data_IF_444274922221
#
_entry.id   IF_444274922221
#
_cell.length_a   1.000
_cell.length_b   1.000
_cell.length_c   1.000
_cell.angle_alpha   90.00
_cell.angle_beta   90.00
_cell.angle_gamma   90.00
#
_symmetry.space_group_name_H-M   'P 1'
#
loop_
_entity.id
_entity.type
_entity.pdbx_description
1 polymer ?
#
# COMPACT_ATOMS: atom_id res chain seq x y z
N UNK A 1 22.81 -2.75 2.58
CA UNK A 1 23.37 -2.37 3.15
C UNK A 1 24.28 -1.42 3.52
N UNK A 2 25.34 -1.15 2.55
CA UNK A 2 26.26 0.22 2.84
C UNK A 2 25.54 1.51 2.69
N UNK A 3 24.39 1.45 1.72
CA UNK A 3 23.48 2.46 0.49
C UNK A 3 22.13 2.62 2.02
N UNK A 4 21.95 2.10 3.26
CA UNK A 4 20.65 1.76 3.87
C UNK A 4 20.66 3.04 4.79
N UNK A 5 19.52 4.11 4.70
CA UNK A 5 19.16 5.25 4.90
C UNK A 5 19.58 6.46 4.36
N UNK A 6 20.25 6.03 3.03
CA UNK A 6 20.88 7.42 2.28
C UNK A 6 19.55 8.21 1.43
N UNK A 7 19.80 9.51 1.67
CA UNK A 7 18.21 10.04 1.33
C UNK A 7 18.02 10.03 -0.36
N UNK A 8 18.76 10.01 -1.41
CA UNK A 8 18.55 9.57 -2.30
C UNK A 8 18.54 7.72 -2.79
N UNK A 9 18.42 6.91 -1.74
CA UNK A 9 18.17 5.60 -1.63
C UNK A 9 16.36 5.30 -1.42
N UNK A 10 15.44 5.05 -2.47
CA UNK A 10 14.31 4.40 -2.27
C UNK A 10 13.71 3.24 -1.34
N UNK A 11 14.89 2.69 -1.41
CA UNK A 11 15.68 1.07 -1.08
C UNK A 11 15.95 0.28 -1.60
N UNK A 12 16.59 -0.33 -0.46
CA UNK A 12 17.68 -1.93 -1.12
C UNK A 12 16.61 -3.02 -0.75
N UNK A 13 15.96 -4.13 -1.16
CA UNK A 13 15.81 -5.28 -1.63
C UNK A 13 16.58 -6.46 -1.45
N UNK A 14 16.32 -7.47 -0.72
CA UNK A 14 17.04 -8.99 -1.26
C UNK A 14 16.22 -10.00 -1.10
N UNK A 15 16.45 -10.74 -1.31
CA UNK A 15 16.16 -12.22 -1.56
C UNK A 15 14.99 -12.73 -0.94
N UNK A 16 14.99 -12.04 0.74
CA UNK A 16 13.58 -12.12 1.37
C UNK A 16 12.75 -11.11 1.09
N UNK A 17 12.80 -10.42 0.12
CA UNK A 17 12.09 -9.16 0.25
C UNK A 17 10.78 -9.24 -1.19
N UNK A 18 10.72 -10.46 -1.51
CA UNK A 18 10.31 -11.06 -2.99
C UNK A 18 8.67 -10.13 -2.53
N UNK A 19 7.88 -9.75 -1.55
CA UNK A 19 6.56 -9.08 -1.11
C UNK A 19 6.92 -7.40 -1.48
N UNK A 20 8.44 -6.82 -1.33
CA UNK A 20 8.18 -5.54 -1.70
C UNK A 20 8.76 -5.40 -3.38
N UNK A 21 9.02 -6.02 -3.88
CA UNK A 21 9.32 -6.59 -5.50
C UNK A 21 8.26 -5.94 -6.05
N UNK A 22 6.82 -6.65 -5.90
CA UNK A 22 5.75 -6.18 -6.49
C UNK A 22 5.16 -5.09 -6.35
N UNK A 23 5.67 -4.45 -4.59
CA UNK A 23 5.28 -3.17 -4.83
C UNK A 23 6.44 -1.77 -5.28
N UNK A 24 7.66 -2.23 -5.43
CA UNK A 24 8.52 -1.64 -6.52
C UNK A 24 7.73 -1.48 -7.74
N UNK A 25 7.45 -2.59 -8.03
CA UNK A 25 6.43 -2.38 -9.96
C UNK A 25 5.59 -1.33 -9.82
N UNK A 26 5.05 -1.66 -8.98
CA UNK A 26 3.89 -0.79 -8.29
C UNK A 26 3.99 0.86 -8.47
N UNK A 27 5.38 1.33 -7.56
CA UNK A 27 5.15 2.72 -7.38
C UNK A 27 6.38 2.77 -8.64
N UNK A 28 7.09 2.07 -9.38
CA UNK A 28 7.48 2.65 -10.92
C UNK A 28 6.29 2.79 -11.55
N UNK A 29 5.43 2.49 -12.01
CA UNK A 29 3.94 2.45 -12.46
C UNK A 29 3.24 4.00 -12.04
N UNK A 30 3.28 3.98 -10.87
CA UNK A 30 2.96 5.22 -10.48
C UNK A 30 3.26 6.55 -11.14
N UNK A 31 4.86 6.33 -10.58
CA UNK A 31 5.32 7.36 -11.06
C UNK A 31 5.76 7.98 -12.73
N UNK A 32 5.35 6.72 -13.05
CA UNK A 32 5.12 6.74 -15.01
C UNK A 32 3.86 7.69 -14.91
N UNK A 33 2.83 7.12 -14.67
CA UNK A 33 1.27 7.59 -14.56
C UNK A 33 1.58 9.27 -14.18
N UNK A 34 2.11 9.28 -13.52
CA UNK A 34 2.11 11.01 -12.71
C UNK A 34 3.15 11.89 -13.85
N UNK A 35 4.22 11.18 -14.22
CA UNK A 35 4.93 12.17 -14.74
C UNK A 35 4.70 12.08 -16.44
N UNK A 36 4.06 11.12 -16.73
CA UNK A 36 2.89 10.91 -18.05
C UNK A 36 1.81 12.17 -18.21
N UNK A 37 0.94 12.25 -17.11
CA UNK A 37 0.44 13.68 -16.65
C UNK A 37 0.89 14.96 -17.12
N UNK A 38 2.14 14.88 -16.04
CA UNK A 38 2.98 16.27 -15.77
C UNK A 38 3.81 16.77 -17.27
N UNK A 39 4.24 15.48 -17.87
CA UNK A 39 4.98 15.84 -19.16
C UNK A 39 4.52 16.18 -20.54
N UNK A 40 3.03 15.92 -20.24
CA UNK A 40 1.68 16.33 -21.40
C UNK A 40 2.10 15.74 -23.00
N UNK A 41 2.79 14.53 -22.85
CA UNK A 41 3.57 14.17 -24.10
C UNK A 41 4.97 14.65 -24.36
N UNK A 42 5.36 15.34 -24.01
CA UNK A 42 6.98 15.17 -24.03
C UNK A 42 7.67 13.92 -22.80
N UNK A 43 9.05 13.98 -23.06
CA UNK A 43 9.88 13.07 -22.54
C UNK A 43 10.43 13.87 -21.22
N UNK A 44 11.11 13.24 -20.50
CA UNK A 44 12.05 13.39 -19.35
C UNK A 44 13.02 14.66 -19.28
N UNK A 45 13.58 14.62 -20.64
CA UNK A 45 14.94 15.30 -20.68
C UNK A 45 14.47 16.47 -20.95
N UNK A 46 13.10 16.63 -22.29
CA UNK A 46 12.85 18.31 -22.61
C UNK A 46 12.27 18.62 -21.49
N UNK A 47 11.30 18.10 -20.30
CA UNK A 47 10.63 18.51 -19.36
C UNK A 47 11.87 18.92 -18.26
N UNK A 48 12.77 18.64 -17.90
CA UNK A 48 13.79 18.97 -17.37
C UNK A 48 14.54 19.86 -17.71
N UNK A 49 14.78 20.32 -19.33
CA UNK A 49 15.34 21.50 -19.69
C UNK A 49 14.05 22.59 -19.62
N UNK A 50 12.88 22.62 -19.77
CA UNK A 50 12.27 23.45 -19.83
C UNK A 50 11.69 23.96 -18.29
N UNK A 51 11.80 23.28 -17.25
CA UNK A 51 11.28 23.58 -15.85
C UNK A 51 12.33 23.16 -14.92
N UNK A 52 13.33 22.69 -15.24
CA UNK A 52 14.46 22.12 -14.44
C UNK A 52 13.92 20.93 -14.05
N UNK A 53 14.85 20.36 -12.82
CA UNK A 53 15.28 19.04 -12.28
C UNK A 53 14.04 19.15 -10.94
N UNK A 54 12.57 19.28 -11.19
CA UNK A 54 11.58 18.78 -10.54
C UNK A 54 11.08 17.69 -9.82
N UNK A 55 11.38 16.41 -11.17
CA UNK A 55 11.30 14.99 -10.99
C UNK A 55 12.80 14.35 -10.85
N UNK A 56 13.06 13.42 -9.65
CA UNK A 56 14.25 13.10 -9.97
C UNK A 56 14.20 11.91 -11.00
N UNK A 57 15.44 11.87 -11.72
CA UNK A 57 16.11 10.71 -12.01
C UNK A 57 15.85 9.26 -11.01
N UNK A 58 15.67 8.18 -12.12
CA UNK A 58 15.12 6.95 -11.08
C UNK A 58 15.92 5.69 -11.61
N UNK A 59 16.88 5.39 -10.75
CA UNK A 59 17.91 4.46 -11.28
C UNK A 59 17.54 2.81 -10.26
N UNK A 60 17.52 1.95 -11.43
CA UNK A 60 16.42 0.72 -10.68
C UNK A 60 17.77 -0.12 -10.93
N UNK A 61 18.65 -0.70 -9.98
CA UNK A 61 19.84 -1.35 -10.18
C UNK A 61 19.09 -3.02 -9.54
N UNK A 62 19.77 -4.19 -10.59
CA UNK A 62 19.24 -5.70 -10.43
C UNK A 62 20.19 -6.04 -10.63
N UNK A 63 20.96 -6.71 -9.36
CA UNK A 63 22.55 -7.29 -9.32
C UNK A 63 22.09 -8.74 -9.46
N UNK A 64 22.60 -8.96 -10.29
CA UNK A 64 22.01 -10.73 -10.84
C UNK A 64 20.93 -11.05 -11.52
N UNK A 65 20.68 -10.86 -12.64
CA UNK A 65 19.16 -10.42 -13.32
C UNK A 65 18.65 -12.44 -13.21
N UNK A 66 19.83 -13.10 -13.72
CA UNK A 66 19.21 -14.87 -13.11
C UNK A 66 18.46 -15.49 -12.00
N UNK A 67 19.27 -14.57 -10.66
CA UNK A 67 18.74 -15.24 -9.46
C UNK A 67 17.48 -14.54 -9.35
N UNK A 68 17.56 -13.10 -9.81
CA UNK A 68 16.27 -12.08 -9.24
C UNK A 68 14.92 -12.64 -10.12
N UNK A 69 15.13 -13.35 -11.38
CA UNK A 69 14.32 -14.21 -12.01
C UNK A 69 13.81 -15.44 -11.66
N UNK A 70 14.52 -15.99 -11.24
CA UNK A 70 14.86 -17.30 -10.44
C UNK A 70 13.83 -17.29 -9.27
N UNK A 71 13.90 -16.62 -8.23
CA UNK A 71 13.22 -15.87 -6.96
C UNK A 71 12.23 -15.33 -7.45
N UNK A 72 12.02 -14.79 -7.88
CA UNK A 72 10.88 -14.25 -8.60
C UNK A 72 9.61 -15.06 -9.63
N UNK A 73 10.27 -16.58 -9.87
CA UNK A 73 9.60 -17.36 -11.11
C UNK A 73 9.70 -16.57 -12.01
N UNK A 74 9.88 -15.92 -12.78
CA UNK A 74 10.08 -14.89 -13.52
C UNK A 74 8.55 -13.88 -14.10
N UNK A 75 7.41 -13.72 -12.72
CA UNK A 75 6.81 -12.89 -12.64
C UNK A 75 6.62 -11.52 -13.10
N UNK A 76 7.60 -11.10 -12.90
CA UNK A 76 7.77 -9.97 -13.10
C UNK A 76 8.62 -9.60 -14.80
N UNK A 77 9.01 -10.33 -15.45
CA UNK A 77 9.56 -10.19 -17.20
C UNK A 77 8.82 -9.42 -17.75
N UNK A 78 7.86 -9.11 -17.86
CA UNK A 78 6.94 -8.52 -18.46
C UNK A 78 6.89 -7.18 -18.03
N UNK A 79 6.70 -6.55 -17.10
CA UNK A 79 6.73 -5.14 -16.39
C UNK A 79 8.41 -5.03 -16.37
N UNK A 80 9.16 -5.52 -16.65
CA UNK A 80 10.77 -5.31 -16.99
C UNK A 80 10.87 -5.04 -18.12
N UNK A 81 10.45 -5.40 -19.17
CA UNK A 81 10.43 -5.56 -20.43
C UNK A 81 9.60 -3.80 -20.71
N UNK A 82 8.47 -3.62 -20.25
CA UNK A 82 7.50 -2.39 -20.39
C UNK A 82 8.34 -1.35 -20.24
N UNK A 83 8.76 -1.65 -18.49
CA UNK A 83 9.32 -0.47 -18.28
C UNK A 83 10.76 0.16 -18.67
N UNK A 84 11.39 -0.52 -19.13
CA UNK A 84 12.86 -0.75 -19.89
C UNK A 84 12.39 -0.28 -21.53
N UNK A 85 11.60 -0.59 -22.01
CA UNK A 85 11.03 0.16 -23.20
C UNK A 85 10.60 1.81 -22.76
N UNK A 86 9.68 2.32 -21.66
CA UNK A 86 9.12 3.02 -21.45
C UNK A 86 9.46 4.25 -20.95
N UNK A 87 10.14 3.80 -19.30
CA UNK A 87 11.29 4.39 -18.76
C UNK A 87 11.73 5.40 -18.83
N UNK A 88 12.82 5.23 -19.75
CA UNK A 88 13.48 6.44 -19.72
C UNK A 88 13.29 7.22 -20.33
N UNK A 89 12.18 7.57 -21.21
CA UNK A 89 10.82 8.62 -21.79
C UNK A 89 10.09 9.26 -20.63
N UNK A 90 10.22 8.79 -19.32
CA UNK A 90 9.78 9.59 -17.58
C UNK A 90 10.93 9.11 -17.02
N UNK A 91 12.21 9.26 -16.89
CA UNK A 91 13.27 9.17 -16.54
C UNK A 91 13.79 8.16 -15.67
N UNK A 92 12.95 6.59 -15.92
CA UNK A 92 13.34 5.71 -14.79
C UNK A 92 14.33 4.62 -15.74
N UNK A 93 15.75 4.46 -15.34
CA UNK A 93 16.63 3.68 -16.19
C UNK A 93 16.78 2.31 -15.29
N UNK A 94 17.21 1.27 -16.13
CA UNK A 94 17.59 0.10 -15.57
C UNK A 94 19.01 -0.21 -15.29
N UNK A 95 19.69 -0.37 -14.26
CA UNK A 95 21.22 -0.80 -14.53
C UNK A 95 20.91 -2.76 -13.87
N UNK A 96 21.70 -3.80 -14.92
CA UNK A 96 21.52 -4.84 -14.68
C UNK A 96 22.37 -5.48 -14.97
N UNK A 97 23.17 -6.31 -13.90
CA UNK A 97 23.60 -7.29 -14.34
C UNK A 97 23.45 -8.76 -14.29
N UNK A 98 24.50 -9.48 -15.24
CA UNK A 98 24.55 -10.94 -15.34
C UNK A 98 26.04 -11.88 -15.61
N UNK A 99 25.51 -12.59 -15.23
CA UNK A 99 27.42 -13.63 -15.17
C UNK A 99 27.55 -13.92 -16.68
N UNK A 100 26.95 -13.74 -17.20
CA UNK A 100 26.60 -13.74 -19.07
C UNK A 100 25.80 -13.44 -20.00
N UNK A 101 25.83 -12.90 -21.20
CA UNK A 101 24.91 -12.46 -21.62
C UNK A 101 24.53 -12.90 -22.86
N UNK A 102 23.82 -14.52 -22.72
CA UNK A 102 23.09 -16.10 -23.14
C UNK A 102 21.44 -15.38 -23.38
N UNK A 103 21.18 -15.85 -23.85
CA UNK A 103 18.95 -16.03 -24.30
C UNK A 103 18.78 -16.66 -22.70
N UNK A 104 19.42 -17.43 -21.72
CA UNK A 104 18.93 -17.84 -20.40
C UNK A 104 19.44 -16.78 -19.48
N UNK A 105 19.67 -15.54 -19.19
CA UNK A 105 19.97 -14.74 -18.04
C UNK A 105 19.10 -13.09 -18.88
N UNK A 106 19.71 -13.21 -20.00
CA UNK A 106 19.09 -12.20 -20.49
C UNK A 106 18.20 -12.52 -21.91
N UNK A 107 17.08 -12.65 -21.81
CA UNK A 107 16.08 -12.78 -22.61
C UNK A 107 15.87 -11.76 -23.46
N UNK A 108 15.52 -11.91 -25.25
CA UNK A 108 15.56 -11.29 -26.41
C UNK A 108 14.67 -9.90 -26.07
N UNK A 109 13.81 -10.11 -25.82
CA UNK A 109 12.91 -9.06 -25.31
C UNK A 109 13.53 -7.75 -24.31
N UNK A 110 14.11 -8.57 -23.26
CA UNK A 110 14.63 -7.43 -22.52
C UNK A 110 15.70 -6.88 -22.79
N UNK A 111 16.58 -7.80 -23.49
CA UNK A 111 18.14 -7.00 -24.02
C UNK A 111 17.44 -6.10 -25.33
N UNK A 112 16.43 -6.31 -26.48
CA UNK A 112 16.37 -5.44 -27.37
C UNK A 112 15.95 -4.09 -26.45
N UNK A 113 15.78 -3.91 -25.36
CA UNK A 113 15.41 -2.74 -24.58
C UNK A 113 16.38 -2.09 -23.57
N UNK A 114 17.75 -2.60 -24.02
CA UNK A 114 19.03 -2.42 -23.30
C UNK A 114 20.17 -2.05 -24.20
N UNK A 115 20.16 -0.55 -24.05
CA UNK A 115 20.89 -0.03 -25.44
C UNK A 115 22.57 -0.17 -25.20
N UNK A 116 22.92 0.02 -23.93
CA UNK A 116 24.49 0.38 -23.58
C UNK A 116 24.63 -1.57 -22.37
N UNK A 117 25.89 -2.10 -23.31
CA UNK A 117 26.35 -2.86 -22.44
C UNK A 117 27.32 -2.70 -22.31
N UNK A 118 28.24 -3.21 -21.25
CA UNK A 118 29.66 -3.00 -20.32
C UNK A 118 29.60 -4.41 -20.42
N UNK A 119 30.57 -5.33 -20.95
CA UNK A 119 30.64 -6.62 -20.63
C UNK A 119 32.18 -6.52 -20.19
N UNK A 120 33.07 -6.65 -18.54
CA UNK A 120 34.00 -7.39 -18.11
C UNK A 120 34.39 -8.54 -19.08
N UNK A 121 35.38 -9.36 -18.27
CA UNK A 121 35.63 -10.32 -18.84
C UNK A 121 35.30 -11.46 -18.98
N UNK A 122 35.01 -12.34 -19.96
CA UNK A 122 34.11 -13.08 -20.62
C UNK A 122 34.65 -14.54 -20.75
N UNK A 123 34.16 -15.87 -20.72
CA UNK A 123 35.24 -16.74 -20.97
C UNK A 123 35.67 -17.02 -22.46
N UNK A 124 34.86 -16.58 -23.32
CA UNK A 124 34.93 -16.59 -24.99
C UNK A 124 34.60 -15.61 -25.81
N UNK A 125 35.23 -15.93 -26.86
CA UNK A 125 34.86 -14.30 -27.83
C UNK A 125 33.39 -14.28 -28.26
N UNK A 126 32.50 -15.58 -28.27
CA UNK A 126 30.90 -15.45 -28.54
C UNK A 126 30.31 -14.80 -27.77
N UNK A 127 30.84 -15.03 -26.43
CA UNK A 127 29.79 -13.76 -25.42
C UNK A 127 30.34 -12.74 -25.69
N UNK A 128 31.37 -12.36 -26.00
CA UNK A 128 31.69 -11.10 -26.27
C UNK A 128 30.75 -10.42 -27.83
N UNK A 129 30.65 -11.20 -28.65
CA UNK A 129 29.99 -10.88 -29.76
C UNK A 129 28.48 -10.80 -29.49
N UNK A 130 27.84 -11.51 -28.30
CA UNK A 130 26.23 -11.64 -27.95
C UNK A 130 26.24 -10.22 -27.27
N UNK A 131 27.20 -9.99 -26.01
CA UNK A 131 27.12 -9.00 -25.31
C UNK A 131 27.62 -7.62 -26.19
N UNK A 132 28.28 -7.16 -27.20
CA UNK A 132 28.06 -6.05 -27.57
C UNK A 132 27.29 -6.11 -28.79
N UNK A 133 26.97 -7.36 -29.63
CA UNK A 133 26.05 -6.70 -30.49
C UNK A 133 27.08 -6.89 -32.31
N UNK A 134 28.00 -7.81 -31.99
CA UNK A 134 29.12 -7.30 -32.49
C UNK A 134 29.77 -9.07 -33.42
N UNK A 135 29.33 -9.11 -34.20
CA UNK A 135 29.87 -10.55 -35.11
C UNK A 135 31.07 -11.35 -34.93
N UNK A 136 32.00 -10.34 -35.24
CA UNK A 136 33.13 -10.55 -34.38
C UNK A 136 34.23 -9.15 -33.95
N UNK A 137 34.03 -9.11 -32.30
CA UNK A 137 34.46 -8.00 -32.24
C UNK A 137 36.37 -8.62 -32.16
N UNK A 138 36.87 -7.11 -33.02
CA UNK A 138 38.35 -7.46 -33.44
C UNK A 138 39.39 -7.45 -31.54
N UNK A 139 38.66 -7.18 -30.72
CA UNK A 139 39.37 -6.98 -30.07
C UNK A 139 39.36 -7.58 -28.29
N UNK A 140 39.77 -8.45 -27.52
CA UNK A 140 39.37 -8.69 -26.14
C UNK A 140 39.98 -8.27 -25.03
N UNK A 141 39.69 -8.03 -23.92
CA UNK A 141 40.45 -7.30 -22.74
C UNK A 141 41.32 -7.87 -22.42
N UNK A 142 42.55 -7.39 -22.05
CA UNK A 142 43.22 -7.81 -21.44
C UNK A 142 43.11 -8.77 -20.23
N UNK A 143 43.35 -9.99 -20.36
CA UNK A 143 42.83 -11.42 -19.11
C UNK A 143 43.21 -10.78 -17.99
N UNK A 144 42.84 -11.08 -17.00
CA UNK A 144 43.34 -11.09 -15.44
C UNK A 144 43.33 -9.93 -14.79
N UNK A 145 42.47 -8.83 -15.68
CA UNK A 145 42.65 -7.55 -14.52
C UNK A 145 41.34 -7.21 -14.75
N UNK A 146 41.04 -7.17 -12.95
CA UNK A 146 39.80 -6.69 -12.76
C UNK A 146 39.40 -5.33 -12.99
N UNK A 147 37.84 -5.39 -13.50
CA UNK A 147 37.33 -4.15 -13.90
C UNK A 147 37.76 -3.47 -15.23
N UNK A 148 38.58 -4.38 -15.88
CA UNK A 148 38.80 -4.38 -17.42
C UNK A 148 37.51 -5.21 -17.98
N UNK A 149 37.22 -4.48 -19.39
CA UNK A 149 36.29 -4.76 -20.14
C UNK A 149 36.20 -3.98 -21.32
N UNK A 150 35.12 -4.34 -22.54
CA UNK A 150 34.46 -4.01 -23.68
C UNK A 150 33.55 -3.37 -23.61
N UNK A 151 32.98 -1.83 -24.54
CA UNK A 151 32.00 -1.31 -24.92
C UNK A 151 31.83 -0.82 -26.10
N UNK A 152 31.03 -1.14 -26.89
CA UNK A 152 30.65 -0.45 -27.86
C UNK A 152 30.40 0.91 -27.79
N UNK A 153 31.27 1.69 -28.75
CA UNK A 153 30.51 3.10 -28.72
C UNK A 153 30.50 4.01 -30.20
N UNK A 154 29.62 4.45 -30.81
CA UNK A 154 29.29 4.59 -32.17
C UNK A 154 30.36 4.05 -32.97
N UNK A 155 29.69 2.65 -33.24
CA UNK A 155 30.45 1.51 -34.08
C UNK A 155 31.59 0.71 -33.98
N UNK A 156 32.10 1.50 -32.87
CA UNK A 156 33.86 0.91 -32.62
C UNK A 156 33.49 0.30 -30.89
N UNK A 157 34.46 -0.89 -30.58
CA UNK A 157 34.40 -1.70 -29.95
C UNK A 157 36.02 -0.84 -29.06
N UNK A 158 35.67 -0.24 -27.66
CA UNK A 158 36.54 -0.14 -26.82
C UNK A 158 37.25 -0.71 -25.91
N UNK A 159 38.16 -0.97 -25.34
CA UNK A 159 38.72 -1.33 -24.12
C UNK A 159 38.52 -0.07 -22.98
N UNK A 160 38.20 -0.32 -21.59
CA UNK A 160 38.06 0.14 -20.45
C UNK A 160 38.30 -0.05 -19.27
N UNK A 161 38.97 0.54 -18.53
CA UNK A 161 39.05 0.27 -16.78
C UNK A 161 38.07 1.00 -16.57
N UNK A 162 37.24 0.08 -15.57
CA UNK A 162 36.27 0.72 -14.22
C UNK A 162 37.47 0.78 -13.12
N UNK A 163 36.77 2.20 -12.55
CA UNK A 163 37.51 3.05 -11.39
C UNK A 163 36.65 2.33 -10.26
N UNK A 164 37.32 2.47 -9.07
CA UNK A 164 37.10 1.96 -7.77
C UNK A 164 36.35 3.64 -7.34
N UNK A 165 34.83 3.57 -6.83
CA UNK A 165 34.49 4.72 -6.86
C UNK A 165 35.02 4.84 -5.00
N UNK A 166 35.41 4.08 -4.22
CA UNK A 166 36.17 4.88 -3.40
C UNK A 166 37.29 4.04 -2.96
N UNK A 167 38.80 4.64 -2.83
CA UNK A 167 39.90 3.89 -2.15
C UNK A 167 39.76 2.72 -0.57
N UNK A 168 40.32 2.01 -0.61
CA UNK A 168 40.06 1.25 0.79
C UNK A 168 41.70 -0.37 0.42
N UNK A 169 42.06 -0.22 1.86
CA UNK A 169 43.04 -1.36 1.75
C UNK A 169 42.36 -2.86 1.29
N UNK A 170 40.99 -2.88 1.87
CA UNK A 170 40.35 -3.94 1.76
C UNK A 170 38.47 -3.80 0.96
N UNK A 171 37.64 -4.59 1.05
CA UNK A 171 36.14 -4.49 1.01
C UNK A 171 35.86 -3.91 2.29
N UNK A 172 36.10 -4.39 3.38
CA UNK A 172 35.83 -3.92 4.44
C UNK A 172 35.72 -2.23 4.82
N UNK A 173 37.09 -1.88 4.70
CA UNK A 173 37.33 -0.80 4.47
C UNK A 173 36.76 0.57 3.74
N UNK A 174 36.61 0.09 2.20
CA UNK A 174 35.66 0.92 1.37
C UNK A 174 33.78 0.94 1.50
N UNK A 175 33.60 -0.51 2.10
CA UNK A 175 32.04 -0.49 2.55
C UNK A 175 32.19 0.56 4.38
N UNK A 176 33.08 0.49 4.82
CA UNK A 176 33.01 1.38 5.86
C UNK A 176 33.11 3.57 5.14
N UNK A 177 34.06 3.49 4.05
CA UNK A 177 33.80 4.82 3.47
C UNK A 177 33.01 4.88 2.73
N UNK A 178 31.89 4.43 2.02
CA UNK A 178 31.01 4.31 1.69
C UNK A 178 29.85 4.61 2.31
N UNK A 179 29.78 3.87 3.43
CA UNK A 179 29.24 4.15 4.95
C UNK A 179 29.07 6.02 5.41
N UNK A 180 30.00 6.55 5.85
CA UNK A 180 30.84 7.80 5.86
C UNK A 180 30.66 8.57 4.65
N UNK A 181 30.72 8.38 3.37
CA UNK A 181 30.15 9.31 2.55
C UNK A 181 28.30 9.44 2.50
N UNK A 182 27.91 8.31 2.49
CA UNK A 182 26.19 8.40 2.71
C UNK A 182 26.08 9.17 3.89
N UNK A 183 26.52 9.38 5.33
CA UNK A 183 26.57 10.27 6.30
C UNK A 183 26.71 11.77 5.90
N UNK A 184 27.57 12.10 5.23
CA UNK A 184 28.15 13.13 4.47
C UNK A 184 26.94 13.64 3.36
N UNK A 185 26.47 13.30 2.81
CA UNK A 185 25.19 13.27 1.31
C UNK A 185 24.11 13.81 2.35
N UNK A 186 23.63 13.01 3.20
CA UNK A 186 22.86 13.22 3.89
C UNK A 186 22.54 14.52 4.64
N UNK A 187 23.82 14.45 5.32
CA UNK A 187 23.87 16.09 6.29
C UNK A 187 24.11 17.51 5.21
N UNK A 188 24.31 17.21 3.77
CA UNK A 188 24.68 18.23 3.13
C UNK A 188 23.40 17.97 2.30
N UNK A 189 22.54 17.10 2.68
CA UNK A 189 21.82 17.26 1.52
C UNK A 189 20.11 18.23 1.74
N UNK A 190 19.64 18.98 1.26
CA UNK A 190 18.37 19.89 1.79
C UNK A 190 17.14 19.71 1.24
N UNK A 191 17.20 19.11 0.19
CA UNK A 191 16.01 18.49 -0.39
C UNK A 191 15.14 17.17 -0.11
N UNK A 192 13.92 17.07 -1.11
CA UNK A 192 12.96 15.77 -0.48
C UNK A 192 14.09 14.81 -0.88
N UNK A 193 13.94 13.73 0.19
CA UNK A 193 14.30 11.81 0.09
C UNK A 193 13.56 11.62 -1.16
N UNK A 194 14.04 10.70 -1.30
CA UNK A 194 13.66 9.59 -2.32
C UNK A 194 12.31 8.91 -1.81
N UNK A 195 11.36 8.92 -2.85
CA UNK A 195 10.16 8.28 -2.35
C UNK A 195 10.52 6.61 -2.09
N UNK A 196 10.45 6.18 -1.16
CA UNK A 196 10.59 4.84 -0.33
C UNK A 196 9.83 3.97 -0.87
N UNK A 197 10.08 2.67 -1.67
CA UNK A 197 9.68 1.55 -1.65
C UNK A 197 8.59 1.31 -0.49
N UNK A 198 7.15 1.09 -0.95
CA UNK A 198 6.11 1.22 0.33
C UNK A 198 6.47 -0.39 1.26
N UNK A 199 6.64 -0.21 2.29
CA UNK A 199 6.44 -1.55 2.87
C UNK A 199 5.54 -1.79 4.02
N UNK A 200 4.95 -3.26 4.61
CA UNK A 200 4.05 -3.30 5.46
C UNK A 200 5.14 -3.46 6.71
N UNK A 201 5.04 -2.76 7.84
CA UNK A 201 5.66 -3.65 8.81
C UNK A 201 5.70 -4.73 9.25
N UNK A 202 6.49 -5.65 9.58
CA UNK A 202 6.08 -7.23 9.99
C UNK A 202 5.13 -7.64 11.27
N UNK A 203 4.72 -6.57 12.13
CA UNK A 203 3.64 -6.58 13.24
C UNK A 203 3.04 -5.27 13.48
N UNK A 204 2.09 -4.81 12.42
CA UNK A 204 1.96 -3.28 12.28
C UNK A 204 0.67 -2.81 13.54
N UNK A 205 1.04 -1.79 14.17
CA UNK A 205 0.86 -0.86 15.06
C UNK A 205 -0.10 -0.10 14.83
N UNK A 206 -1.28 0.47 15.52
CA UNK A 206 -2.10 1.98 15.59
C UNK A 206 -1.51 2.85 14.40
N UNK A 207 -0.23 3.32 15.22
CA UNK A 207 0.86 4.78 14.94
C UNK A 207 1.58 4.79 13.88
N UNK A 208 1.58 3.18 13.46
CA UNK A 208 2.43 3.24 12.42
C UNK A 208 1.15 3.40 11.05
N UNK A 209 0.06 3.53 11.08
CA UNK A 209 -0.83 3.93 9.91
C UNK A 209 -1.22 5.51 10.04
N UNK A 210 -1.21 5.61 11.05
CA UNK A 210 -2.00 6.78 11.79
C UNK A 210 -0.75 8.08 11.04
N UNK A 211 0.49 7.69 11.13
CA UNK A 211 1.65 8.34 10.68
C UNK A 211 1.56 8.82 9.05
N UNK A 212 1.13 8.00 8.47
CA UNK A 212 0.82 7.86 6.81
C UNK A 212 -0.22 9.18 6.34
N UNK A 213 0.41 10.13 5.58
CA UNK A 213 -0.80 11.45 5.16
C UNK A 213 -1.79 10.83 4.44
N UNK A 214 -1.93 9.59 4.03
CA UNK A 214 -2.89 8.64 3.57
C UNK A 214 -3.94 8.60 4.24
N UNK A 215 -3.66 8.50 5.58
CA UNK A 215 -4.58 8.29 6.86
C UNK A 215 -5.05 9.37 7.00
N UNK A 216 -4.63 10.91 6.75
CA UNK A 216 -5.43 12.21 7.11
C UNK A 216 -6.21 12.70 6.00
N UNK A 217 -5.78 12.04 4.81
CA UNK A 217 -6.63 12.31 3.93
C UNK A 217 -7.57 11.31 3.80
N UNK A 218 -7.57 9.91 3.86
CA UNK A 218 -8.89 9.37 4.27
C UNK A 218 -9.73 9.59 5.29
N UNK A 219 -9.42 10.22 6.60
CA UNK A 219 -10.04 10.80 7.49
C UNK A 219 -10.80 11.82 6.51
N UNK A 220 -10.18 12.77 6.03
CA UNK A 220 -11.24 13.80 5.13
C UNK A 220 -12.11 13.28 4.10
N UNK A 221 -11.72 11.84 3.68
CA UNK A 221 -13.06 11.39 2.80
C UNK A 221 -14.32 11.25 3.92
N UNK A 222 -15.67 11.61 3.44
CA UNK A 222 -16.99 11.14 4.21
C UNK A 222 -16.70 9.94 4.10
N UNK A 223 -16.36 9.44 2.68
CA UNK A 223 -16.89 7.52 2.17
C UNK A 223 -15.93 6.88 3.07
N UNK A 224 -14.67 7.39 3.40
CA UNK A 224 -13.73 6.06 4.09
C UNK A 224 -13.31 5.94 5.54
N UNK A 225 -13.54 4.96 5.52
CA UNK A 225 -12.96 4.40 6.98
C UNK A 225 -11.63 3.89 6.86
N UNK A 226 -10.42 4.39 7.19
CA UNK A 226 -9.45 3.90 7.39
C UNK A 226 -9.28 2.61 8.31
N UNK A 227 -8.78 1.25 7.78
CA UNK A 227 -8.92 0.03 8.71
C UNK A 227 -6.96 -0.25 8.84
N UNK A 228 -5.97 -0.12 7.65
CA UNK A 228 -5.12 -0.93 7.76
C UNK A 228 -4.49 -1.22 6.48
N UNK A 229 -3.74 -1.67 5.73
CA UNK A 229 -3.01 -1.57 4.78
C UNK A 229 -3.64 -2.44 3.79
N UNK A 230 -3.55 -2.66 2.35
CA UNK A 230 -3.33 -3.32 1.77
C UNK A 230 -2.47 -4.04 1.01
N UNK A 231 -2.39 -5.13 1.44
CA UNK A 231 -1.26 -6.07 0.69
C UNK A 231 -0.22 -5.80 -0.24
N UNK A 232 -1.37 -5.37 -1.47
CA UNK A 232 -0.23 -5.76 -2.61
C UNK A 232 0.40 -4.47 -2.78
N UNK A 233 -0.13 -2.91 -2.13
CA UNK A 233 0.28 -1.86 -2.21
C UNK A 233 0.90 -1.06 -1.02
N UNK A 234 0.43 -1.56 -0.03
CA UNK A 234 0.97 -1.47 1.55
C UNK A 234 0.41 0.27 1.60
N UNK A 235 -0.06 0.44 0.84
CA UNK A 235 -1.48 1.90 0.90
C UNK A 235 -1.91 0.95 2.20
N UNK A 236 -3.03 2.60 2.43
CA UNK A 236 -3.93 2.31 3.52
C UNK A 236 -5.28 1.82 3.14
N UNK A 237 -5.73 0.54 3.71
CA UNK A 237 -7.09 0.12 3.18
C UNK A 237 -8.09 0.99 4.09
N UNK A 238 -9.10 1.18 3.19
CA UNK A 238 -9.87 2.14 3.48
C UNK A 238 -12.04 1.33 3.49
N UNK A 239 -12.21 1.28 4.95
CA UNK A 239 -13.67 0.82 4.04
C UNK A 239 -15.02 1.68 3.20
N UNK A 240 -15.55 1.61 2.34
CA UNK A 240 -16.60 2.18 2.10
C UNK A 240 -17.71 2.68 2.71
N UNK A 241 -18.20 3.63 3.35
CA UNK A 241 -19.41 4.22 4.40
C UNK A 241 -20.40 4.02 3.73
N UNK A 242 -20.46 4.49 2.44
CA UNK A 242 -21.13 4.77 1.33
C UNK A 242 -22.24 3.83 1.07
N UNK A 243 -21.86 2.52 0.97
CA UNK A 243 -22.52 1.30 0.66
C UNK A 243 -22.52 0.27 1.52
N UNK A 244 -22.81 1.01 3.00
CA UNK A 244 -22.61 -0.59 4.10
C UNK A 244 -23.97 -0.36 4.63
N UNK A 245 -24.58 -1.48 5.04
CA UNK A 245 -25.45 -1.52 5.85
C UNK A 245 -24.96 -2.23 7.28
N UNK A 246 -24.20 -2.71 7.38
CA UNK A 246 -23.04 -3.23 8.42
C UNK A 246 -21.71 -4.63 8.18
N UNK A 247 -21.35 -3.95 8.70
CA UNK A 247 -19.82 -4.81 8.53
C UNK A 247 -20.00 -6.14 9.52
N UNK A 248 -20.20 -7.49 8.97
CA UNK A 248 -19.72 -8.33 9.66
C UNK A 248 -18.22 -9.08 9.79
N UNK A 249 -17.49 -8.57 10.54
CA UNK A 249 -16.03 -9.70 10.91
C UNK A 249 -16.30 -10.74 11.12
N UNK A 250 -16.00 -11.44 10.53
CA UNK A 250 -16.44 -13.20 10.48
C UNK A 250 -15.08 -13.63 10.77
N UNK A 251 -15.03 -14.70 11.45
CA UNK A 251 -13.91 -15.65 11.87
C UNK A 251 -13.73 -16.17 12.96
N UNK A 252 -12.75 -17.50 13.14
CA UNK A 252 -12.85 -18.36 13.72
C UNK A 252 -12.31 -18.11 15.05
N UNK A 253 -12.57 -18.54 16.54
CA UNK A 253 -11.94 -18.28 17.64
C UNK A 253 -10.40 -17.90 17.66
N UNK A 254 -9.83 -16.50 17.85
CA UNK A 254 -8.70 -16.50 18.06
C UNK A 254 -7.88 -15.43 16.65
N UNK A 255 -9.29 -15.42 15.57
CA UNK A 255 -8.41 -15.01 14.68
C UNK A 255 -8.47 -13.56 14.47
N UNK A 256 -8.66 -13.09 15.64
CA UNK A 256 -8.57 -11.39 15.78
C UNK A 256 -9.78 -10.86 15.53
N UNK A 257 -10.48 -11.35 15.46
CA UNK A 257 -11.93 -10.27 15.26
C UNK A 257 -12.22 -9.08 16.25
N UNK A 258 -12.35 -10.00 17.50
CA UNK A 258 -12.00 -8.39 18.28
C UNK A 258 -10.97 -7.56 18.24
N UNK A 259 -9.81 -7.40 17.72
CA UNK A 259 -9.26 -6.44 17.79
C UNK A 259 -9.33 -5.44 16.23
N UNK A 260 -9.97 -6.37 15.18
CA UNK A 260 -10.81 -5.56 13.84
C UNK A 260 -11.86 -4.62 14.13
N UNK A 261 -12.48 -4.82 15.16
CA UNK A 261 -13.85 -4.27 15.82
C UNK A 261 -13.22 -2.80 16.58
N UNK A 262 -11.91 -3.28 17.61
CA UNK A 262 -11.25 -2.46 18.31
C UNK A 262 -10.54 -1.53 17.23
N UNK A 263 -9.97 -1.63 16.13
CA UNK A 263 -9.94 -0.79 15.25
C UNK A 263 -10.53 0.07 14.32
N UNK A 264 -11.62 -0.41 13.92
CA UNK A 264 -12.95 0.12 13.52
C UNK A 264 -13.38 1.35 14.62
N UNK A 265 -13.22 1.13 15.84
CA UNK A 265 -13.69 1.80 16.91
C UNK A 265 -12.57 3.13 17.06
N UNK A 266 -11.38 2.54 17.11
CA UNK A 266 -10.27 3.61 16.60
C UNK A 266 -10.06 4.72 15.60
N UNK A 267 -10.50 4.49 14.38
CA UNK A 267 -10.70 5.15 13.13
C UNK A 267 -12.07 5.73 13.21
N UNK A 268 -13.14 5.16 13.56
CA UNK A 268 -14.31 5.91 13.93
C UNK A 268 -13.95 7.21 14.85
N UNK A 269 -13.54 6.86 16.03
CA UNK A 269 -13.02 8.00 17.03
C UNK A 269 -12.08 8.63 16.19
N UNK A 270 -11.30 8.65 15.94
CA UNK A 270 -10.01 9.64 14.85
C UNK A 270 -10.77 10.47 13.70
N UNK A 271 -11.84 10.18 13.19
CA UNK A 271 -12.97 10.52 12.03
C UNK A 271 -13.87 11.42 13.06
N UNK A 272 -14.08 11.45 14.51
CA UNK A 272 -14.93 12.06 15.08
C UNK A 272 -16.48 11.57 15.28
N UNK A 273 -16.46 10.27 14.94
CA UNK A 273 -17.86 9.60 15.56
C UNK A 273 -17.83 9.19 16.72
N UNK A 274 -19.32 9.41 17.08
CA UNK A 274 -19.65 8.98 18.59
C UNK A 274 -19.83 7.14 18.44
N UNK A 275 -19.43 6.72 19.62
CA UNK A 275 -19.33 5.24 19.45
C UNK A 275 -20.54 4.17 20.56
N UNK A 276 -20.87 3.51 20.33
CA UNK A 276 -21.52 2.20 20.75
C UNK A 276 -21.39 1.14 20.98
N UNK A 277 -20.93 0.51 22.00
CA UNK A 277 -20.77 -1.07 21.67
C UNK A 277 -21.89 -1.45 22.73
N UNK A 278 -22.26 -2.26 21.86
CA UNK A 278 -23.35 -3.67 22.16
C UNK A 278 -22.89 -4.80 23.10
N UNK A 279 -22.57 -5.35 23.68
CA UNK A 279 -21.92 -6.59 24.61
C UNK A 279 -22.23 -7.14 25.06
N UNK A 280 -23.33 -8.30 24.77
CA UNK A 280 -24.63 -9.45 25.74
C UNK A 280 -23.92 -10.61 26.33
N UNK A 281 -22.24 -10.31 25.69
CA UNK A 281 -21.10 -11.71 26.14
C UNK A 281 -20.22 -11.43 26.68
N UNK A 282 -19.44 -11.64 27.31
CA UNK A 282 -18.18 -11.40 27.92
C UNK A 282 -17.92 -9.88 28.16
N UNK A 283 -16.74 -9.10 28.16
CA UNK A 283 -16.50 -7.92 28.78
C UNK A 283 -15.21 -7.68 27.43
N UNK A 284 -14.80 -8.09 26.64
CA UNK A 284 -13.95 -8.02 25.59
C UNK A 284 -13.47 -6.65 25.07
N UNK A 285 -14.80 -6.03 25.08
CA UNK A 285 -14.75 -4.29 24.64
C UNK A 285 -14.62 -3.66 25.45
N UNK A 286 -15.06 -3.47 26.51
CA UNK A 286 -15.37 -2.77 27.85
C UNK A 286 -14.23 -2.16 27.64
N UNK A 287 -12.82 -2.13 28.00
CA UNK A 287 -11.93 -1.21 28.30
C UNK A 287 -11.81 -0.59 27.43
N UNK A 288 -11.48 -1.13 26.06
CA UNK A 288 -11.47 -0.18 24.85
C UNK A 288 -12.43 0.95 24.51
N UNK A 289 -13.93 0.58 24.74
CA UNK A 289 -14.74 1.34 25.06
C UNK A 289 -14.78 2.67 26.27
N UNK A 290 -14.03 2.24 27.42
CA UNK A 290 -13.96 2.98 28.46
C UNK A 290 -13.06 4.06 27.81
N UNK A 291 -11.72 3.87 27.48
CA UNK A 291 -10.74 4.15 26.63
C UNK A 291 -10.80 5.15 25.50
N UNK A 292 -12.16 5.14 25.10
CA UNK A 292 -12.18 5.89 23.47
C UNK A 292 -13.79 7.16 24.55
N UNK A 293 -14.03 6.97 25.27
CA UNK A 293 -15.11 7.15 26.12
C UNK A 293 -16.55 6.69 25.10
N UNK A 294 -16.97 5.82 24.59
CA UNK A 294 -17.96 5.45 24.66
C UNK A 294 -19.12 4.86 25.17
N UNK A 295 -20.30 4.68 24.33
CA UNK A 295 -21.41 4.37 25.03
C UNK A 295 -21.05 2.53 25.28
N UNK A 296 -21.29 1.71 26.34
CA UNK A 296 -21.57 0.63 26.69
C UNK A 296 -22.90 0.35 27.20
N UNK A 297 -23.11 -0.86 26.55
CA UNK A 297 -24.40 -1.23 26.70
C UNK A 297 -24.70 -3.06 26.67
N UNK A 298 -24.10 -3.32 27.74
CA UNK A 298 -24.74 -4.81 28.22
C UNK A 298 -25.59 -5.49 28.83
N UNK A 299 -26.80 -5.25 29.05
CA UNK A 299 -28.35 -5.67 29.13
C UNK A 299 -29.02 -5.65 28.34
N UNK A 300 -30.31 -6.22 27.93
CA UNK A 300 -31.40 -5.82 27.50
C UNK A 300 -32.08 -4.29 27.45
N UNK A 301 -32.48 -4.04 28.98
CA UNK A 301 -32.40 -2.39 29.52
C UNK A 301 -31.67 -1.82 28.70
N UNK A 302 -30.78 -1.98 28.78
CA UNK A 302 -29.83 -0.67 28.54
C UNK A 302 -29.53 -0.54 27.22
N UNK A 303 -29.93 -1.90 25.94
CA UNK A 303 -30.02 -1.84 24.90
C UNK A 303 -31.37 -0.85 24.42
N UNK A 304 -32.50 -1.48 25.04
CA UNK A 304 -34.00 -0.55 24.65
C UNK A 304 -33.50 0.97 24.43
N UNK A 305 -32.88 1.23 25.95
CA UNK A 305 -32.93 2.50 26.38
C UNK A 305 -32.23 3.45 25.38
N UNK A 306 -30.52 2.75 24.91
CA UNK A 306 -30.12 3.23 23.66
C UNK A 306 -30.69 3.33 22.47
N UNK A 307 -31.34 1.96 22.03
CA UNK A 307 -31.92 2.36 21.05
C UNK A 307 -33.28 3.41 20.89
N UNK A 308 -33.69 3.85 22.16
CA UNK A 308 -34.99 4.88 22.12
C UNK A 308 -34.14 6.11 21.83
N UNK A 309 -32.87 6.21 22.51
CA UNK A 309 -32.01 8.26 22.20
C UNK A 309 -31.36 7.84 20.31
N UNK A 310 -31.89 6.61 20.10
CA UNK A 310 -30.89 6.40 18.37
C UNK A 310 -31.99 6.41 17.50
N UNK A 311 -33.39 6.40 17.71
CA UNK A 311 -34.38 6.29 17.01
C UNK A 311 -34.95 7.22 16.58
N UNK A 312 -35.54 8.66 17.54
CA UNK A 312 -35.64 9.61 16.96
C UNK A 312 -34.44 10.45 16.40
N UNK A 313 -33.19 10.09 16.31
CA UNK A 313 -32.51 10.99 15.39
C UNK A 313 -32.34 10.23 14.43
N UNK A 314 -32.70 9.27 14.24
CA UNK A 314 -32.67 8.23 12.78
C UNK A 314 -33.76 9.03 11.88
N UNK A 315 -34.82 9.70 12.95
CA UNK A 315 -35.82 9.97 12.33
C UNK A 315 -35.86 11.43 11.75
N UNK A 316 -35.26 11.99 12.57
CA UNK A 316 -34.50 13.76 12.46
C UNK A 316 -34.04 13.56 10.92
N UNK A 317 -32.84 12.78 10.82
CA UNK A 317 -32.39 12.75 9.94
C UNK A 317 -33.02 12.02 8.46
N UNK A 318 -33.77 11.02 8.43
CA UNK A 318 -34.43 11.23 7.21
C UNK A 318 -35.55 12.29 6.96
N UNK A 319 -35.77 12.63 7.41
CA UNK A 319 -37.08 13.68 7.42
C UNK A 319 -35.59 14.96 6.23
N UNK A 320 -34.14 14.52 7.12
CA UNK A 320 -34.18 15.71 6.19
C UNK A 320 -33.26 15.41 4.98
N UNK A 321 -32.94 14.08 5.10
CA UNK A 321 -32.69 13.65 3.87
C UNK A 321 -34.06 13.51 2.36
N UNK A 322 -35.12 13.32 2.93
CA UNK A 322 -36.19 13.39 2.35
C UNK A 322 -36.40 15.03 1.92
N UNK A 323 -35.93 16.20 2.27
CA UNK A 323 -35.85 17.05 1.75
C UNK A 323 -35.06 17.62 1.11
N UNK A 324 -33.66 16.87 0.90
CA UNK A 324 -32.67 16.65 0.35
C UNK A 324 -33.14 16.37 -1.18
N UNK A 325 -33.99 14.80 -1.37
CA UNK A 325 -34.53 14.61 -2.29
C UNK A 325 -35.50 15.25 -3.23
N UNK A 326 -36.26 15.64 -2.59
CA UNK A 326 -36.98 16.64 -2.62
C UNK A 326 -36.49 18.00 -3.84
N UNK A 327 -35.46 18.58 -3.18
CA UNK A 327 -35.14 19.60 -3.46
C UNK A 327 -33.65 19.19 -4.75
N UNK A 328 -34.18 17.80 -5.40
CA UNK A 328 -33.43 17.14 -6.73
C UNK A 328 -32.03 17.29 -6.16
N UNK A 329 -31.34 17.14 -5.43
CA UNK A 329 -29.95 17.14 -5.31
C UNK A 329 -29.20 15.81 -5.67
N UNK A 330 -28.65 15.52 -6.18
CA UNK A 330 -27.68 13.82 -7.05
C UNK A 330 -27.32 13.67 -5.83
N UNK A 331 -27.25 12.21 -5.46
CA UNK A 331 -26.72 10.66 -4.03
C UNK A 331 -25.65 11.52 -4.06
N UNK A 332 -24.37 11.76 -4.66
CA UNK A 332 -23.16 12.08 -4.02
C UNK A 332 -23.38 13.92 -3.10
N UNK A 333 -24.01 14.87 -3.53
CA UNK A 333 -24.42 15.62 -2.70
C UNK A 333 -25.29 15.41 -1.44
N UNK A 334 -26.41 15.04 -1.72
CA UNK A 334 -26.93 14.10 -0.77
C UNK A 334 -25.88 13.67 0.52
N UNK A 335 -25.05 12.83 0.05
CA UNK A 335 -24.47 12.25 0.72
C UNK A 335 -23.35 12.95 1.75
N UNK A 336 -22.90 14.05 0.74
CA UNK A 336 -21.92 14.96 1.38
C UNK A 336 -22.62 15.61 2.20
N UNK A 337 -23.72 16.61 2.16
CA UNK A 337 -24.79 17.00 3.30
C UNK A 337 -24.71 16.23 4.41
N UNK A 338 -25.20 14.84 4.40
CA UNK A 338 -25.49 14.31 5.30
C UNK A 338 -24.29 13.93 5.97
N UNK A 339 -23.31 13.93 5.40
CA UNK A 339 -21.76 13.38 6.14
C UNK A 339 -21.62 14.89 7.52
N UNK A 340 -22.19 15.64 7.08
CA UNK A 340 -22.17 17.01 7.96
C UNK A 340 -22.70 16.67 9.72
N UNK A 341 -23.77 15.70 9.56
CA UNK A 341 -24.40 14.99 10.85
C UNK A 341 -23.19 14.14 11.52
N UNK A 342 -23.59 14.45 13.16
CA UNK A 342 -22.68 13.76 13.66
C UNK A 342 -22.65 11.95 12.98
N UNK A 343 -21.56 11.10 12.67
CA UNK A 343 -21.08 10.11 12.40
C UNK A 343 -21.76 9.06 13.65
N UNK A 344 -22.33 8.17 13.72
CA UNK A 344 -22.13 6.97 14.74
C UNK A 344 -21.85 5.62 14.25
N UNK A 345 -20.90 5.13 15.31
CA UNK A 345 -20.61 3.49 15.21
C UNK A 345 -21.25 2.63 15.74
N UNK A 346 -22.16 2.21 15.66
CA UNK A 346 -22.33 0.64 16.41
C UNK A 346 -22.02 -0.70 16.83
N UNK A 347 -20.97 -1.18 17.40
CA UNK A 347 -20.09 -2.07 17.17
C UNK A 347 -21.50 -3.43 18.57
N UNK A 348 -21.57 -4.41 17.72
CA UNK A 348 -22.05 -5.68 18.26
C UNK A 348 -20.89 -6.32 18.44
N UNK A 349 -20.15 -6.90 19.68
CA UNK A 349 -19.30 -7.47 19.62
C UNK A 349 -19.51 -8.81 19.59
N UNK A 350 -20.96 -9.96 19.34
CA UNK A 350 -20.86 -10.41 19.38
C UNK A 350 -22.64 -11.28 18.79
N UNK A 351 -22.15 -10.81 17.25
CA UNK A 351 -23.66 -10.78 16.34
C UNK A 351 -24.75 -11.96 16.84
N UNK A 352 -24.28 -13.40 17.20
CA UNK A 352 -25.10 -14.62 17.12
C UNK A 352 -26.32 -14.10 18.42
N UNK A 353 -25.06 -14.29 19.77
CA UNK A 353 -26.11 -14.07 20.80
C UNK A 353 -26.49 -12.11 20.87
N UNK A 354 -26.43 -11.44 20.00
CA UNK A 354 -27.36 -10.71 20.20
C UNK A 354 -28.72 -10.45 19.54
N UNK A 355 -28.44 -11.37 18.16
CA UNK A 355 -29.48 -11.46 17.69
C UNK A 355 -30.68 -12.44 18.49
N UNK A 356 -30.04 -13.51 19.04
CA UNK A 356 -30.87 -14.12 20.25
C UNK A 356 -31.82 -13.47 21.27
N UNK A 357 -30.63 -12.49 21.74
CA UNK A 357 -31.41 -11.08 22.76
C UNK A 357 -32.49 -10.52 21.96
N UNK A 358 -32.32 -10.23 20.59
CA UNK A 358 -33.42 -9.12 20.17
C UNK A 358 -34.56 -10.23 19.73
N UNK A 359 -34.76 -10.95 19.49
CA UNK A 359 -36.00 -12.21 19.12
C UNK A 359 -36.03 -13.12 20.30
N UNK A 360 -35.95 -12.71 21.40
CA UNK A 360 -35.87 -13.44 22.69
C UNK A 360 -37.60 -12.72 22.73
N UNK A 361 -38.28 -13.46 23.86
CA UNK A 361 -39.68 -13.11 24.25
C UNK A 361 -39.38 -11.65 24.70
N UNK A 362 -38.36 -11.47 25.22
CA UNK A 362 -38.10 -9.99 26.03
C UNK A 362 -38.08 -8.85 25.02
N UNK A 363 -37.27 -9.40 23.92
CA UNK A 363 -36.73 -8.32 23.07
C UNK A 363 -37.63 -8.16 22.20
N UNK A 364 -38.84 -9.31 21.95
CA UNK A 364 -39.96 -9.28 21.13
C UNK A 364 -41.21 -8.42 21.44
N UNK A 365 -40.61 -8.26 23.03
CA UNK A 365 -41.79 -7.35 23.59
C UNK A 365 -41.91 -6.13 23.73
N UNK A 366 -40.39 -5.61 23.26
CA UNK A 366 -40.13 -4.40 23.65
C UNK A 366 -39.87 -3.63 21.88
N UNK A 367 -40.61 -4.70 21.34
CA UNK A 367 -40.16 -3.96 19.71
C UNK A 367 -38.89 -4.04 19.07
N UNK A 368 -38.07 -4.72 20.00
CA UNK A 368 -36.54 -4.05 19.47
C UNK A 368 -35.83 -4.69 17.93
N UNK A 369 -36.88 -5.72 17.72
CA UNK A 369 -36.40 -6.30 16.31
C UNK A 369 -36.45 -5.46 15.42
N UNK A 370 -37.88 -4.70 15.33
CA UNK A 370 -38.43 -3.36 14.50
C UNK A 370 -37.67 -2.83 14.56
N UNK A 371 -37.15 -1.95 15.24
CA UNK A 371 -36.55 -0.66 15.50
C UNK A 371 -35.07 -1.35 15.02
N UNK A 372 -34.17 -2.11 15.19
CA UNK A 372 -33.45 -2.63 14.48
C UNK A 372 -32.79 -2.38 13.13
N UNK A 373 -34.11 -3.42 12.55
CA UNK A 373 -34.21 -3.68 11.16
C UNK A 373 -34.28 -2.59 10.65
N UNK A 374 -34.85 -1.37 11.05
CA UNK A 374 -34.87 -0.15 10.20
C UNK A 374 -33.59 0.18 10.61
N UNK A 375 -33.01 0.49 11.12
CA UNK A 375 -31.97 1.23 12.39
C UNK A 375 -30.90 0.56 11.06
N UNK A 376 -30.69 -0.48 11.09
CA UNK A 376 -29.41 -1.64 10.01
C UNK A 376 -29.39 -1.21 9.06
N UNK A 377 -30.45 -1.31 8.40
CA UNK A 377 -30.95 -1.67 6.72
C UNK A 377 -31.17 -0.06 6.30
N UNK A 378 -31.11 0.63 6.64
CA UNK A 378 -31.01 2.53 6.05
C UNK A 378 -30.26 2.94 7.34
N UNK A 379 -29.78 2.52 8.00
CA UNK A 379 -28.66 3.99 9.16
C UNK A 379 -27.29 4.72 8.52
N UNK A 380 -26.65 3.78 7.35
CA UNK A 380 -25.87 4.08 7.12
C UNK A 380 -25.82 5.46 6.03
N UNK A 381 -27.64 5.33 5.39
CA UNK A 381 -27.74 6.51 4.45
C UNK A 381 -28.04 7.97 5.89
N UNK A 382 -28.00 7.60 7.03
CA UNK A 382 -28.04 8.50 8.06
C UNK A 382 -26.82 8.86 8.82
N UNK A 383 -26.00 8.22 8.52
CA UNK A 383 -24.66 8.93 9.51
C UNK A 383 -24.61 7.75 10.72
N UNK A 384 -25.43 6.89 10.61
CA UNK A 384 -25.67 5.68 11.52
C UNK A 384 -25.07 3.84 10.84
N UNK A 385 -23.94 3.50 11.01
CA UNK A 385 -22.79 2.77 10.74
C UNK A 385 -23.12 1.55 11.81
N UNK A 386 -23.24 0.58 11.30
CA UNK A 386 -22.91 -0.71 12.46
C UNK A 386 -21.95 -1.45 11.89
N UNK A 387 -21.21 -2.38 13.34
CA UNK A 387 -20.48 -3.15 12.90
C UNK A 387 -20.19 -4.50 13.98
N UNK A 388 -20.61 -6.00 13.32
CA UNK A 388 -20.85 -6.97 14.13
C UNK A 388 -19.87 -8.27 14.09
N UNK A 389 -19.40 -8.13 15.23
CA UNK A 389 -18.36 -9.65 15.28
C UNK A 389 -19.14 -11.21 15.18
N UNK A 390 -18.82 -11.77 14.01
CA UNK A 390 -19.54 -13.07 14.18
C UNK A 390 -18.29 -14.24 14.37
N UNK A 391 -18.49 -15.68 14.92
CA UNK A 391 -18.15 -16.68 14.96
C UNK A 391 -18.29 -17.20 13.72
N UNK A 392 -17.43 -18.17 13.23
CA UNK A 392 -18.04 -18.80 11.88
C UNK A 392 -18.88 -20.17 12.33
N UNK A 393 -18.41 -20.95 13.40
CA UNK A 393 -19.14 -22.06 14.40
C UNK A 393 -20.35 -21.79 14.64
N UNK A 394 -20.91 -20.39 14.61
CA UNK A 394 -21.71 -20.05 15.19
C UNK A 394 -22.72 -19.43 14.52
N UNK A 395 -22.78 -19.58 12.41
CA UNK A 395 -22.98 -18.85 11.91
C UNK A 395 -24.53 -19.81 12.13
N UNK A 396 -24.74 -21.02 11.54
CA UNK A 396 -25.74 -21.90 11.34
C UNK A 396 -26.60 -21.04 12.31
N UNK A 397 -26.62 -20.37 13.80
CA UNK A 397 -27.46 -20.36 14.84
C UNK A 397 -27.86 -19.04 14.15
N UNK A 398 -27.03 -17.78 14.32
CA UNK A 398 -27.21 -16.79 13.55
C UNK A 398 -28.10 -16.63 12.38
N UNK A 399 -28.12 -17.87 12.15
CA UNK A 399 -29.42 -17.75 10.41
C UNK A 399 -30.54 -18.19 10.57
N UNK A 400 -30.98 -18.71 11.54
CA UNK A 400 -32.12 -19.98 12.39
C UNK A 400 -32.60 -18.88 12.51
N UNK A 401 -32.63 -17.48 13.05
CA UNK A 401 -33.67 -16.44 13.66
C UNK A 401 -33.88 -15.19 12.65
#
# INVERSE_FOLDING_TARGET
AAFEGECHMGGILNENDLDRVGKLFYLLWQMVAERKRAFQGGNYTQYVMVNGPQYPAVLVAIDGIANFREKTEEMYDEELVRLAREGAGFGIYFFITGASFGITEIFSRLGDNLRTTLSLELSDIYQYSDALRCPQPSLTPEAGIAGRGLVEVNGSILEYQTALALNGADDYARLEKIREECKLLNAAWSGPAARLVPFIPENPVWTDITSREEFASALADPKALPLGYVASTAGIYNLDLSRMYCYTVAGRRRSGRTNVLRLLMRSAEAKGAKIAVLETSGTSLKKDATALNAGYYSTLSEIVGFIGELAPLFKTRHILKQELVAQGLEEDAQYQRMSQEQTWLVVISDLATFIELVYSPAGREQNLNGALENLIGKGFLHQIFFAAGMDLDDKARAASE
#
